data_IF_184368821581
#
_entry.id   IF_184368821581
#
_cell.length_a   1.000
_cell.length_b   1.000
_cell.length_c   1.000
_cell.angle_alpha   90.00
_cell.angle_beta   90.00
_cell.angle_gamma   90.00
#
_symmetry.space_group_name_H-M   'P 1'
#
loop_
_entity.id
_entity.type
_entity.pdbx_description
1 polymer ?
#
# COMPACT_ATOMS: atom_id res chain seq x y z
N UNK A 1 8.44 -15.22 -4.03
CA UNK A 1 7.46 -13.90 -4.42
C UNK A 1 7.87 -13.96 -6.32
N UNK A 2 6.49 -13.12 -6.44
CA UNK A 2 6.43 -13.21 -8.14
C UNK A 2 7.66 -12.01 -8.45
N UNK A 3 8.22 -12.99 -9.64
CA UNK A 3 9.11 -11.94 -10.40
C UNK A 3 9.06 -11.07 -11.42
N UNK A 4 9.65 -9.69 -11.19
CA UNK A 4 9.19 -8.82 -12.17
C UNK A 4 8.79 -9.81 -13.64
N UNK A 5 9.12 -10.96 -14.06
CA UNK A 5 8.86 -11.67 -15.34
C UNK A 5 7.62 -12.34 -15.53
N UNK A 6 6.80 -12.36 -14.39
CA UNK A 6 5.36 -12.56 -14.04
C UNK A 6 4.62 -12.13 -13.91
N UNK A 7 4.93 -10.90 -14.11
CA UNK A 7 3.72 -9.40 -13.89
C UNK A 7 3.29 -9.43 -15.21
N UNK A 8 1.92 -9.13 -15.26
CA UNK A 8 1.24 -8.49 -16.91
C UNK A 8 1.43 -7.13 -16.84
N UNK A 9 0.89 -6.61 -18.29
CA UNK A 9 0.81 -5.70 -19.21
C UNK A 9 0.86 -4.29 -18.12
N UNK A 10 -0.50 -4.30 -17.61
CA UNK A 10 -0.78 -3.36 -16.79
C UNK A 10 -0.39 -3.12 -15.19
N UNK A 11 0.23 -4.15 -14.83
CA UNK A 11 1.48 -4.23 -13.69
C UNK A 11 2.66 -3.75 -14.13
N UNK A 12 2.92 -3.83 -15.52
CA UNK A 12 4.32 -3.67 -15.96
C UNK A 12 4.45 -2.14 -16.30
N UNK A 13 3.54 -0.92 -16.71
CA UNK A 13 3.05 0.29 -16.93
C UNK A 13 3.12 1.01 -15.69
N UNK A 14 2.03 0.27 -14.37
CA UNK A 14 2.48 1.08 -13.29
C UNK A 14 4.02 0.94 -12.48
N UNK A 15 4.64 0.29 -12.66
CA UNK A 15 6.22 -0.22 -12.64
C UNK A 15 6.71 0.84 -13.38
N UNK A 16 6.78 0.50 -14.33
CA UNK A 16 7.70 1.26 -15.65
C UNK A 16 7.08 2.91 -15.53
N UNK A 17 5.92 3.71 -14.67
CA UNK A 17 6.20 4.55 -14.45
C UNK A 17 7.12 5.28 -13.50
N UNK A 18 7.27 6.40 -13.92
CA UNK A 18 8.54 7.24 -13.49
C UNK A 18 8.59 7.46 -11.83
N UNK A 19 8.93 7.35 -11.21
CA UNK A 19 9.24 7.97 -9.60
C UNK A 19 9.36 9.32 -9.42
N UNK A 20 9.81 9.93 -10.28
CA UNK A 20 9.03 12.08 -10.49
C UNK A 20 7.69 12.24 -10.15
N UNK A 21 6.78 10.95 -10.28
CA UNK A 21 5.27 11.68 -9.80
C UNK A 21 5.04 10.66 -8.93
N UNK A 22 3.76 11.14 -8.09
CA UNK A 22 3.03 10.38 -7.47
C UNK A 22 1.80 8.86 -8.06
N UNK A 23 1.93 7.81 -7.35
CA UNK A 23 1.33 7.34 -8.10
C UNK A 23 -0.25 6.62 -6.95
N UNK A 24 -1.43 6.80 -7.49
CA UNK A 24 -2.48 5.74 -6.89
C UNK A 24 -3.00 4.89 -7.85
N UNK A 25 -2.81 3.62 -7.00
CA UNK A 25 -2.77 2.21 -7.58
C UNK A 25 -3.87 1.49 -7.27
N UNK A 26 -5.23 1.81 -7.98
CA UNK A 26 -6.34 0.71 -7.50
C UNK A 26 -6.68 -0.45 -8.31
N UNK A 27 -7.06 -1.46 -7.39
CA UNK A 27 -7.22 -2.73 -7.89
C UNK A 27 -7.81 -3.99 -7.27
N UNK A 28 -8.28 -4.74 -7.61
CA UNK A 28 -9.29 -5.73 -6.94
C UNK A 28 -8.53 -6.41 -6.43
N UNK A 29 -8.93 -7.37 -5.06
CA UNK A 29 -8.22 -8.45 -4.08
C UNK A 29 -7.25 -9.52 -5.60
N UNK A 30 -6.23 -9.55 -4.86
CA UNK A 30 -5.41 -10.35 -5.61
C UNK A 30 -4.98 -9.82 -6.71
N UNK A 31 -4.95 -8.34 -7.46
CA UNK A 31 -4.45 -8.23 -8.65
C UNK A 31 -2.40 -7.75 -8.50
N UNK A 32 -2.46 -7.99 -7.41
CA UNK A 32 -0.72 -7.87 -7.02
C UNK A 32 -0.28 -6.86 -6.38
N UNK A 33 -1.22 -5.96 -6.32
CA UNK A 33 -0.81 -4.83 -5.20
C UNK A 33 0.66 -4.54 -4.46
N UNK A 34 0.05 -5.16 -3.11
CA UNK A 34 1.36 -5.95 -2.24
C UNK A 34 2.82 -5.93 -3.22
N UNK A 35 2.62 -6.79 -4.06
CA UNK A 35 3.78 -7.09 -4.63
C UNK A 35 4.33 -6.11 -5.75
N UNK A 36 3.15 -5.44 -6.12
CA UNK A 36 4.11 -4.02 -6.57
C UNK A 36 4.61 -2.91 -5.53
N UNK A 37 3.90 -2.81 -4.72
CA UNK A 37 4.34 -1.78 -3.34
C UNK A 37 5.85 -2.14 -3.04
N UNK A 38 6.34 -3.31 -2.73
CA UNK A 38 7.19 -4.12 -2.70
C UNK A 38 8.17 -3.92 -3.43
N UNK A 39 7.95 -3.78 -5.24
CA UNK A 39 9.64 -3.92 -6.50
C UNK A 39 9.07 -2.22 -6.24
N UNK A 40 8.56 -1.56 -6.20
CA UNK A 40 8.14 -0.40 -6.06
C UNK A 40 9.13 0.35 -5.01
N UNK A 41 9.17 -0.39 -3.97
CA UNK A 41 10.09 0.15 -2.89
C UNK A 41 11.56 0.16 -3.19
N UNK A 42 11.47 -1.18 -4.05
CA UNK A 42 13.17 -1.81 -4.48
C UNK A 42 13.70 -0.41 -5.61
N UNK A 43 12.79 -0.33 -6.55
CA UNK A 43 13.32 0.68 -7.41
C UNK A 43 14.10 1.82 -7.20
N UNK A 44 12.60 2.57 -5.74
CA UNK A 44 13.15 3.77 -5.21
C UNK A 44 14.53 3.13 -4.48
N UNK A 45 15.09 2.56 -3.73
CA UNK A 45 15.65 2.17 -3.06
C UNK A 45 17.10 2.25 -4.27
N UNK A 46 16.74 1.58 -5.37
CA UNK A 46 17.93 1.50 -6.50
C UNK A 46 18.15 2.98 -6.98
N UNK A 47 17.43 3.70 -6.89
CA UNK A 47 17.72 4.70 -8.14
C UNK A 47 17.78 6.23 -6.93
N UNK A 48 17.19 6.11 -5.61
CA UNK A 48 17.25 6.98 -5.08
C UNK A 48 17.98 7.02 -3.46
N UNK A 49 18.44 5.66 -3.02
CA UNK A 49 18.38 5.43 -1.88
C UNK A 49 17.31 5.26 -0.57
N UNK A 50 17.74 5.46 0.59
CA UNK A 50 17.05 4.47 1.75
C UNK A 50 16.27 5.80 1.84
N UNK A 51 16.32 7.00 1.53
CA UNK A 51 14.82 7.54 2.15
C UNK A 51 13.66 7.39 1.45
N UNK A 52 12.89 6.33 2.00
CA UNK A 52 11.63 5.87 2.12
C UNK A 52 10.75 4.81 2.98
N UNK A 53 9.75 5.60 3.19
CA UNK A 53 9.12 4.26 4.19
C UNK A 53 8.40 3.61 3.77
N UNK A 54 7.92 2.09 3.82
CA UNK A 54 6.71 1.23 3.13
C UNK A 54 5.56 0.94 5.07
N UNK A 55 4.42 1.51 4.64
CA UNK A 55 3.68 1.52 5.40
C UNK A 55 2.59 0.51 5.09
N UNK A 56 2.18 -0.06 5.92
CA UNK A 56 0.68 -1.21 6.12
C UNK A 56 -0.03 -1.16 7.05
N UNK A 57 -1.17 -1.51 6.56
CA UNK A 57 -2.34 -1.42 8.20
C UNK A 57 -2.25 -2.28 8.93
N UNK A 58 -1.92 -3.67 8.95
CA UNK A 58 -2.44 -4.38 9.71
C UNK A 58 -0.19 -5.07 10.00
N UNK A 59 -0.45 -5.52 11.28
CA UNK A 59 0.82 -6.25 11.91
C UNK A 59 1.18 -7.58 11.52
N UNK A 60 -0.25 -8.15 11.15
CA UNK A 60 0.08 -9.34 10.05
C UNK A 60 0.38 -9.04 8.45
N UNK A 61 -0.43 -8.29 8.02
CA UNK A 61 0.23 -7.77 6.33
C UNK A 61 1.69 -7.25 6.50
N UNK A 62 2.31 -6.24 7.46
CA UNK A 62 3.53 -5.92 7.78
C UNK A 62 4.42 -7.36 7.89
N UNK A 63 3.99 -8.03 8.94
CA UNK A 63 5.07 -9.31 9.03
C UNK A 63 5.26 -10.03 7.71
N UNK A 64 4.15 -10.29 6.57
CA UNK A 64 4.35 -10.50 5.07
C UNK A 64 5.09 -10.34 4.48
N UNK A 65 4.79 -8.79 4.25
CA UNK A 65 5.84 -7.40 3.46
C UNK A 65 7.13 -7.86 3.97
N UNK A 66 7.37 -7.87 5.43
CA UNK A 66 8.93 -8.19 5.40
C UNK A 66 9.64 -9.88 4.90
N UNK A 67 8.99 -10.53 4.74
CA UNK A 67 9.34 -11.64 4.08
C UNK A 67 10.00 -11.14 2.65
N UNK A 68 9.34 -10.49 1.93
CA UNK A 68 9.39 -10.04 0.63
C UNK A 68 10.64 -9.08 0.43
N UNK A 69 10.65 -8.04 1.51
CA UNK A 69 11.59 -7.30 2.06
C UNK A 69 12.66 -7.74 1.85
N UNK A 70 13.11 -8.83 2.44
CA UNK A 70 14.49 -9.90 2.43
C UNK A 70 14.83 -10.63 1.13
N UNK A 71 13.94 -11.19 0.30
CA UNK A 71 14.08 -11.72 -1.01
C UNK A 71 14.42 -10.33 -1.83
N UNK A 72 14.08 -9.23 -1.81
CA UNK A 72 13.79 -8.35 -2.84
C UNK A 72 16.03 -7.16 -2.07
N UNK A 73 15.94 -7.86 -0.72
CA UNK A 73 17.80 -7.17 -0.35
C UNK A 73 17.30 -5.47 0.13
N UNK A 74 15.61 -5.17 0.38
CA UNK A 74 15.18 -4.03 1.00
C UNK A 74 15.82 -3.80 2.61
N UNK A 75 16.33 -2.19 2.47
CA UNK A 75 17.22 -2.30 3.84
C UNK A 75 16.34 -1.39 5.00
N UNK A 76 15.05 -0.59 4.49
CA UNK A 76 14.65 -0.07 4.80
C UNK A 76 13.56 -0.49 5.91
N UNK A 77 13.28 0.30 6.87
CA UNK A 77 12.21 -0.37 8.03
C UNK A 77 10.69 -0.33 7.16
N UNK A 78 10.06 -1.33 7.46
CA UNK A 78 8.38 -1.64 7.19
C UNK A 78 7.55 -1.09 8.53
N UNK A 79 6.88 -0.19 8.65
CA UNK A 79 5.77 -0.05 9.49
C UNK A 79 4.88 -0.83 9.57
N UNK A 80 3.83 -1.65 10.34
CA UNK A 80 2.15 -1.46 10.35
C UNK A 80 1.88 -0.13 10.76
N UNK A 81 0.75 0.55 10.73
CA UNK A 81 0.17 2.22 10.85
C UNK A 81 0.61 2.49 12.20
N UNK A 82 -0.09 2.04 13.63
CA UNK A 82 0.51 2.22 14.74
C UNK A 82 2.16 2.86 15.27
N UNK A 83 2.92 1.90 14.57
CA UNK A 83 4.35 1.67 14.96
C UNK A 83 5.02 2.98 14.07
N UNK A 84 4.40 3.60 12.96
CA UNK A 84 4.30 4.41 12.12
C UNK A 84 3.88 6.29 12.87
N UNK A 85 3.00 5.73 13.71
CA UNK A 85 1.95 6.80 13.87
C UNK A 85 3.08 6.97 15.37
N UNK A 86 2.92 6.42 16.18
CA UNK A 86 3.47 6.24 17.66
C UNK A 86 5.16 6.18 17.77
N UNK A 87 5.71 6.96 18.56
CA UNK A 87 6.63 6.61 18.90
C UNK A 87 6.95 5.36 20.49
N UNK A 88 7.39 4.57 20.23
CA UNK A 88 7.56 3.39 20.81
C UNK A 88 8.96 3.43 21.74
N UNK A 89 8.76 2.76 22.89
CA UNK A 89 10.09 2.82 23.84
C UNK A 89 10.18 1.05 24.41
N UNK A 90 11.73 0.52 24.68
CA UNK A 90 11.83 -0.54 25.36
C UNK A 90 11.93 -0.36 27.14
N UNK A 91 10.37 -1.44 27.85
CA UNK A 91 10.58 -1.45 28.77
C UNK A 91 10.66 -2.80 29.64
N UNK A 92 11.94 -3.47 29.49
CA UNK A 92 12.34 -4.94 30.28
C UNK A 92 12.79 -5.35 28.47
N UNK A 93 11.42 -6.69 28.75
CA UNK A 93 11.99 -7.56 27.47
C UNK A 93 10.73 -6.95 26.46
N UNK A 94 9.67 -6.23 26.43
CA UNK A 94 8.68 -5.25 25.77
C UNK A 94 8.81 -4.38 24.98
N UNK A 95 8.59 -4.19 24.04
CA UNK A 95 8.27 -2.63 23.38
C UNK A 95 6.96 -2.14 23.61
N UNK A 96 6.94 -0.88 24.02
CA UNK A 96 5.45 -0.57 24.26
C UNK A 96 5.40 1.12 23.84
N UNK A 97 3.83 1.34 23.61
CA UNK A 97 4.02 2.73 23.28
C UNK A 97 4.58 3.95 24.31
N UNK A 98 5.03 5.02 24.09
CA UNK A 98 5.75 5.67 24.79
C UNK A 98 4.33 6.91 24.46
N UNK A 99 3.94 7.65 26.23
CA UNK A 99 3.31 8.46 27.00
C UNK A 99 3.73 9.59 27.16
N UNK A 100 3.19 10.73 27.18
CA UNK A 100 3.41 12.08 27.64
C UNK A 100 2.86 11.99 29.17
N UNK A 101 2.82 13.16 29.69
CA UNK A 101 2.51 13.35 30.99
C UNK A 101 0.74 13.60 31.61
N UNK A 102 0.39 13.28 29.98
CA UNK A 102 -1.48 13.30 30.33
C UNK A 102 -1.90 11.57 30.22
N UNK A 103 -0.69 10.85 29.74
CA UNK A 103 -1.12 9.24 29.42
C UNK A 103 -1.14 9.36 27.86
N UNK A 104 -1.52 10.38 27.17
CA UNK A 104 -1.68 10.17 25.68
C UNK A 104 -0.29 9.74 24.84
N UNK A 105 -0.26 8.42 23.85
CA UNK A 105 0.48 8.25 23.14
C UNK A 105 1.54 9.59 22.46
N UNK A 106 2.72 9.51 22.59
CA UNK A 106 3.49 10.26 21.61
C UNK A 106 3.49 10.17 20.38
N UNK A 107 2.80 10.97 19.79
CA UNK A 107 3.33 10.48 17.40
C UNK A 107 4.87 10.70 17.46
N UNK A 108 5.13 9.90 16.06
CA UNK A 108 5.97 10.04 15.83
C UNK A 108 6.53 10.24 14.02
N UNK A 109 5.43 9.51 13.40
CA UNK A 109 5.09 9.81 11.91
C UNK A 109 6.51 10.69 11.39
N UNK A 110 7.83 9.10 10.61
CA UNK A 110 9.02 9.72 10.24
C UNK A 110 8.71 10.07 8.94
N UNK A 111 9.02 11.42 8.64
CA UNK A 111 8.56 11.53 7.14
C UNK A 111 10.12 10.62 6.26
N UNK A 112 9.95 11.17 4.87
CA UNK A 112 10.89 10.53 4.00
C UNK A 112 10.60 11.17 2.68
N UNK A 113 11.52 11.15 1.57
CA UNK A 113 11.61 11.64 0.20
C UNK A 113 10.09 10.74 -0.15
N UNK A 114 9.53 9.31 0.13
CA UNK A 114 8.94 8.51 -0.73
C UNK A 114 8.02 7.73 0.04
N UNK A 115 6.73 8.21 0.49
CA UNK A 115 5.96 7.51 1.19
C UNK A 115 4.97 6.11 0.48
N UNK A 116 5.35 5.04 0.51
CA UNK A 116 4.80 3.99 0.26
C UNK A 116 3.56 2.96 1.19
N UNK A 117 2.08 3.02 0.45
CA UNK A 117 1.49 2.89 1.66
C UNK A 117 0.65 1.42 0.77
N UNK A 118 0.17 0.62 1.75
CA UNK A 118 -0.57 -0.72 0.96
C UNK A 118 -1.83 -0.73 1.56
N UNK A 119 -2.54 -0.99 1.16
CA UNK A 119 -4.33 -1.16 1.39
C UNK A 119 -4.71 -0.13 2.02
N UNK A 120 -4.32 1.50 1.11
CA UNK A 120 -4.58 2.97 1.43
C UNK A 120 -6.36 2.70 1.89
N UNK A 121 -7.33 1.73 1.25
CA UNK A 121 -8.89 2.15 1.64
C UNK A 121 -8.94 2.23 3.25
N UNK A 122 -8.14 1.32 3.86
CA UNK A 122 -8.51 1.30 5.45
C UNK A 122 -8.20 2.35 6.26
N UNK A 123 -7.37 3.51 5.39
CA UNK A 123 -7.31 4.74 6.10
C UNK A 123 -8.38 5.90 6.42
N UNK A 124 -8.27 6.58 7.23
CA UNK A 124 -9.48 7.70 7.35
C UNK A 124 -8.06 8.57 6.24
N UNK A 125 -9.18 9.78 5.90
CA UNK A 125 -8.91 10.97 4.98
C UNK A 125 -7.61 11.90 5.89
N UNK A 126 -8.13 11.48 7.48
CA UNK A 126 -6.85 12.54 7.87
C UNK A 126 -5.54 11.41 8.47
N UNK A 127 -5.33 10.03 8.12
CA UNK A 127 -4.39 9.46 8.15
C UNK A 127 -3.52 9.41 6.72
N UNK A 128 -4.63 9.58 5.97
CA UNK A 128 -4.18 10.18 4.51
C UNK A 128 -3.25 11.09 4.24
N UNK A 129 -4.26 12.00 4.39
CA UNK A 129 -3.46 13.18 5.24
C UNK A 129 -1.63 13.42 5.86
N UNK A 130 -1.80 12.84 6.68
CA UNK A 130 -0.56 12.46 7.78
C UNK A 130 0.84 11.97 6.57
N UNK A 131 -0.18 11.21 5.90
CA UNK A 131 0.67 10.50 4.96
C UNK A 131 1.36 11.16 3.96
N UNK A 132 0.70 11.97 3.50
CA UNK A 132 1.46 13.23 1.93
C UNK A 132 1.77 14.27 2.89
N UNK A 133 1.66 14.49 4.60
CA UNK A 133 2.35 15.74 4.83
C UNK A 133 3.57 15.09 5.34
N UNK A 134 4.08 13.78 5.47
CA UNK A 134 5.04 13.38 5.88
C UNK A 134 6.41 12.70 4.66
N UNK A 135 5.31 13.05 3.05
CA UNK A 135 6.09 12.89 1.85
C UNK A 135 6.95 14.26 1.92
N UNK A 136 8.22 13.95 1.53
CA UNK A 136 8.93 15.55 0.76
C UNK A 136 8.77 15.55 -0.97
N UNK A 137 8.92 13.93 -1.48
CA UNK A 137 9.26 14.41 -2.99
C UNK A 137 7.57 13.33 -3.78
N UNK A 138 7.35 12.31 -3.48
CA UNK A 138 6.62 11.37 -4.15
C UNK A 138 5.76 10.47 -3.15
N UNK A 139 4.78 9.74 -3.41
CA UNK A 139 3.74 8.71 -2.86
C UNK A 139 3.60 7.83 -3.46
N UNK A 140 3.33 6.65 -2.78
CA UNK A 140 2.84 5.58 -4.00
C UNK A 140 1.83 4.66 -2.92
N UNK A 141 0.27 4.87 -3.37
CA UNK A 141 -0.41 4.37 -2.60
C UNK A 141 -1.45 3.05 -3.48
N UNK A 142 -1.31 2.03 -3.15
CA UNK A 142 -2.07 0.91 -3.25
C UNK A 142 -3.48 0.41 -2.62
N UNK A 143 -4.61 0.32 -3.24
CA UNK A 143 -5.65 0.28 -2.68
C UNK A 143 -6.87 -0.53 -3.43
N UNK A 144 -7.62 -1.13 -2.71
CA UNK A 144 -9.01 -1.53 -3.12
C UNK A 144 -10.08 -0.70 -3.10
N UNK A 145 -10.75 -0.40 -3.68
CA UNK A 145 -12.24 0.41 -3.70
C UNK A 145 -13.17 -0.13 -3.43
N UNK A 146 -13.34 -1.42 -3.42
CA UNK A 146 -14.43 -2.66 -3.28
C UNK A 146 -14.15 -3.32 -1.85
N UNK A 147 -13.37 -3.14 -1.16
CA UNK A 147 -13.03 -3.90 0.15
C UNK A 147 -13.09 -2.96 1.46
N UNK A 148 -12.78 -1.70 1.25
CA UNK A 148 -13.04 -1.11 3.01
C UNK A 148 -13.67 -1.82 3.97
N UNK A 149 -12.47 -2.51 4.66
CA UNK A 149 -13.59 -3.35 6.29
C UNK A 149 -14.20 -2.53 6.89
N UNK A 150 -13.98 -1.14 7.18
CA UNK A 150 -14.39 -0.35 7.74
C UNK A 150 -15.39 0.51 7.34
N UNK A 151 -15.80 0.30 6.10
CA UNK A 151 -17.54 1.13 5.47
C UNK A 151 -18.32 1.23 6.47
N UNK A 152 -19.01 2.34 7.11
CA UNK A 152 -19.94 2.72 8.02
C UNK A 152 -19.41 2.75 9.30
N UNK A 153 -18.06 2.63 9.54
CA UNK A 153 -17.43 2.36 11.10
C UNK A 153 -16.62 3.91 10.79
N UNK A 154 -16.22 4.17 9.99
CA UNK A 154 -14.87 4.84 9.94
C UNK A 154 -15.60 6.04 8.57
N UNK A 155 -14.76 6.94 8.87
CA UNK A 155 -14.68 7.84 7.15
C UNK A 155 -13.28 7.87 6.81
N UNK A 156 -13.83 6.81 5.77
CA UNK A 156 -12.71 6.29 4.77
C UNK A 156 -13.37 7.24 3.44
N UNK A 157 -12.37 7.51 2.40
CA UNK A 157 -12.09 7.91 1.21
C UNK A 157 -12.25 6.39 0.12
N UNK A 158 -12.77 6.61 -0.50
CA UNK A 158 -12.68 5.43 -1.77
C UNK A 158 -11.20 6.23 -2.49
N UNK A 159 -10.86 5.10 -3.12
CA UNK A 159 -9.56 5.13 -3.39
C UNK A 159 -8.83 6.10 -4.74
N UNK A 160 -10.19 6.09 -5.91
CA UNK A 160 -10.54 7.06 -6.90
C UNK A 160 -10.42 8.42 -6.35
N UNK A 161 -11.10 8.51 -5.25
CA UNK A 161 -11.00 10.38 -4.60
C UNK A 161 -10.17 10.72 -3.99
N UNK A 162 -8.95 9.69 -3.44
CA UNK A 162 -7.73 10.17 -2.62
C UNK A 162 -7.39 11.03 -3.83
N UNK A 163 -6.85 11.67 -5.08
CA UNK A 163 -6.36 12.51 -5.92
C UNK A 163 -6.67 13.66 -5.71
N UNK A 164 -8.19 13.71 -4.71
CA UNK A 164 -8.98 15.38 -4.53
C UNK A 164 -8.91 16.11 -3.06
N UNK A 165 -8.02 14.92 -2.56
CA UNK A 165 -7.75 15.55 -1.11
C UNK A 165 -5.61 15.88 -1.58
N UNK A 166 -4.96 15.23 -2.17
CA UNK A 166 -3.82 15.61 -2.55
C UNK A 166 -3.60 17.03 -2.69
N UNK A 167 -2.46 17.69 -1.94
CA UNK A 167 -1.76 18.66 -2.38
C UNK A 167 -1.68 18.96 -4.25
N UNK A 168 -2.06 20.52 -4.62
CA UNK A 168 -2.03 20.98 -6.09
C UNK A 168 -0.59 20.89 -6.68
N UNK A 169 0.33 21.18 -5.84
CA UNK A 169 1.88 21.00 -6.05
C UNK A 169 2.47 19.30 -6.44
N UNK A 170 1.77 18.36 -6.07
CA UNK A 170 2.12 17.49 -6.42
C UNK A 170 1.32 16.55 -7.72
N UNK A 171 2.09 16.33 -8.41
CA UNK A 171 1.77 15.18 -9.82
C UNK A 171 1.41 14.08 -9.50
N UNK A 172 0.17 13.30 -9.56
CA UNK A 172 -0.04 12.21 -9.54
C UNK A 172 -0.53 11.68 -10.48
N UNK A 173 -0.50 10.09 -10.54
CA UNK A 173 -1.32 9.74 -11.85
C UNK A 173 -1.97 8.51 -10.87
N UNK A 174 -3.05 8.64 -11.39
CA UNK A 174 -3.96 7.24 -11.35
C UNK A 174 -4.04 6.19 -12.18
N UNK A 175 -4.03 4.71 -11.71
CA UNK A 175 -3.95 3.47 -12.51
C UNK A 175 -4.79 2.47 -11.58
N UNK A 176 -5.11 1.65 -12.97
CA UNK A 176 -6.16 0.79 -11.99
C UNK A 176 -5.67 -0.79 -13.07
N UNK A 177 -5.87 -1.92 -12.03
CA UNK A 177 -5.71 -2.79 -12.04
C UNK A 177 -6.69 -3.93 -12.35
N UNK A 178 -7.47 -4.03 -14.07
CA UNK A 178 -8.16 -5.03 -13.90
C UNK A 178 -8.31 -6.52 -13.59
N UNK A 179 -7.09 -7.16 -13.59
CA UNK A 179 -6.92 -8.47 -13.25
C UNK A 179 -6.78 -9.05 -11.75
N UNK A 180 -6.97 -10.22 -11.49
CA UNK A 180 -6.68 -10.69 -10.42
C UNK A 180 -6.02 -12.03 -10.33
N UNK A 181 -4.91 -12.58 -9.55
CA UNK A 181 -4.28 -13.72 -9.96
C UNK A 181 -4.72 -14.90 -8.46
N UNK A 182 -5.16 -14.42 -7.52
CA UNK A 182 -5.71 -15.42 -6.63
C UNK A 182 -6.68 -16.26 -6.75
N UNK A 183 -7.91 -15.95 -7.44
CA UNK A 183 -8.87 -16.93 -7.73
C UNK A 183 -8.84 -17.41 -8.81
N UNK A 184 -8.71 -19.36 -8.82
CA UNK A 184 -8.88 -20.03 -10.25
C UNK A 184 -10.20 -19.61 -10.88
N UNK A 185 -9.83 -19.51 -12.00
CA UNK A 185 -10.96 -18.84 -13.14
C UNK A 185 -12.14 -19.28 -13.15
N UNK A 186 -12.52 -21.04 -12.94
CA UNK A 186 -13.48 -21.27 -11.93
C UNK A 186 -14.23 -20.72 -11.54
N UNK A 187 -14.06 -20.65 -10.11
CA UNK A 187 -14.12 -19.68 -8.89
C UNK A 187 -14.77 -18.61 -9.06
N UNK A 188 -13.75 -18.10 -10.00
CA UNK A 188 -13.92 -16.23 -10.36
C UNK A 188 -15.39 -15.63 -11.43
N UNK A 189 -15.37 -17.10 -11.74
CA UNK A 189 -16.97 -16.83 -12.79
C UNK A 189 -18.14 -16.84 -11.77
N UNK A 190 -17.82 -17.69 -10.83
CA UNK A 190 -19.07 -17.87 -10.00
C UNK A 190 -19.49 -16.69 -8.91
N UNK A 191 -18.25 -16.09 -8.47
CA UNK A 191 -18.25 -15.13 -7.55
C UNK A 191 -18.95 -13.54 -8.06
N UNK A 192 -18.26 -13.46 -9.60
CA UNK A 192 -18.55 -12.44 -10.36
C UNK A 192 -19.50 -11.62 -10.18
N UNK A 193 -20.46 -12.77 -10.70
CA UNK A 193 -22.41 -12.38 -10.23
C UNK A 193 -22.42 -11.73 -9.10
N UNK A 194 -21.82 -11.91 -8.20
CA UNK A 194 -22.87 -12.25 -6.22
C UNK A 194 -21.76 -11.07 -6.04
N UNK A 195 -20.46 -10.79 -6.53
CA UNK A 195 -19.49 -9.35 -6.07
C UNK A 195 -20.11 -7.87 -6.57
N UNK A 196 -20.02 -6.80 -5.62
CA UNK A 196 -20.87 -5.94 -5.60
C UNK A 196 -19.68 -4.71 -6.64
N UNK A 197 -19.46 -4.39 -7.18
CA UNK A 197 -18.26 -3.82 -7.94
C UNK A 197 -17.14 -4.63 -8.26
N UNK A 198 -16.88 -5.56 -8.60
CA UNK A 198 -16.14 -6.83 -9.18
C UNK A 198 -15.62 -6.15 -10.54
N UNK A 199 -14.03 -5.91 -10.95
CA UNK A 199 -14.35 -5.23 -12.37
C UNK A 199 -14.54 -6.41 -13.49
N UNK A 200 -14.71 -6.51 -14.57
CA UNK A 200 -15.12 -7.42 -15.13
C UNK A 200 -13.86 -8.29 -15.28
N UNK A 201 -14.11 -10.10 -15.52
CA UNK A 201 -12.71 -10.46 -15.58
C UNK A 201 -12.54 -10.69 -16.75
N UNK A 202 -11.46 -10.20 -16.85
CA UNK A 202 -10.44 -10.52 -17.92
C UNK A 202 -9.88 -11.73 -17.90
N UNK A 203 -9.16 -12.75 -18.87
CA UNK A 203 -8.87 -14.16 -18.27
C UNK A 203 -7.61 -14.34 -17.73
N UNK A 204 -7.70 -14.56 -16.44
CA UNK A 204 -7.25 -14.98 -15.16
C UNK A 204 -5.78 -16.07 -16.03
N UNK A 205 -4.70 -15.24 -16.22
CA UNK A 205 -3.25 -16.25 -16.82
C UNK A 205 -2.69 -17.32 -15.56
N UNK A 206 -3.73 -17.61 -14.77
CA UNK A 206 -3.42 -18.24 -13.84
C UNK A 206 -3.21 -19.79 -13.79
N UNK A 207 -2.27 -20.32 -14.46
CA UNK A 207 -2.07 -21.59 -14.76
C UNK A 207 -2.55 -22.66 -13.58
N UNK A 208 -3.03 -23.33 -13.77
CA UNK A 208 -3.07 -23.96 -12.60
C UNK A 208 -2.36 -25.38 -12.59
N UNK A 209 -1.85 -25.09 -11.23
CA UNK A 209 -1.21 -26.16 -10.87
C UNK A 209 -1.78 -27.35 -10.09
#
# INVERSE_FOLDING_TARGET
MIKESELDDDQIKVLMETLDKSCIVAGCAGSGKSVLALIKAQRVQKEYGNNYKVIVFTKALCNYMNSGKQELGLTNDFYYHQEWKYQRERRGRYMVYSRDENGNMIPYMPSADYIIVDEIQDFSDDEIKEFLNATHKNFFFFGDTAQSIYEGLKTTLPVDRISSIVPLNMKVKNWELYRHYRLPLPVAKIVQPVGVDLPPFIESTSKSK
#
